data_IF_658576201184
#
_entry.id   IF_658576201184
#
_cell.length_a   1.000
_cell.length_b   1.000
_cell.length_c   1.000
_cell.angle_alpha   90.00
_cell.angle_beta   90.00
_cell.angle_gamma   90.00
#
_symmetry.space_group_name_H-M   'P 1'
#
loop_
_entity.id
_entity.type
_entity.pdbx_description
1 polymer ?
#
# COMPACT_ATOMS: atom_id res chain seq x y z
N UNK A 1 -37.00 29.77 -39.90
CA UNK A 1 -36.84 28.95 -41.07
C UNK A 1 -35.85 29.68 -41.22
N UNK A 2 -34.54 29.37 -41.37
CA UNK A 2 -33.52 28.09 -41.49
C UNK A 2 -32.47 28.84 -41.66
N UNK A 3 -31.16 27.73 -41.03
CA UNK A 3 -31.22 26.62 -41.03
C UNK A 3 -29.54 26.53 -40.20
N UNK A 4 -29.26 25.75 -39.26
CA UNK A 4 -27.99 25.26 -38.92
C UNK A 4 -26.93 24.40 -40.18
N UNK A 5 -26.05 24.90 -40.18
CA UNK A 5 -25.52 24.02 -41.00
C UNK A 5 -23.73 24.44 -40.30
N UNK A 6 -23.95 23.84 -39.61
CA UNK A 6 -22.41 22.34 -39.27
C UNK A 6 -21.18 22.54 -39.64
N UNK A 7 -20.13 22.16 -38.90
CA UNK A 7 -18.71 21.72 -39.51
C UNK A 7 -17.76 23.06 -40.06
N UNK A 8 -17.02 23.40 -38.56
CA UNK A 8 -15.92 23.19 -38.29
C UNK A 8 -15.77 22.40 -37.05
N UNK A 9 -14.93 21.11 -38.02
CA UNK A 9 -14.50 20.21 -37.18
C UNK A 9 -13.25 20.83 -36.84
N UNK A 10 -13.26 20.83 -35.37
CA UNK A 10 -11.70 21.24 -34.21
C UNK A 10 -11.34 19.78 -34.34
N UNK A 11 -10.57 19.23 -35.39
CA UNK A 11 -9.63 18.13 -35.09
C UNK A 11 -9.12 17.59 -33.76
N UNK A 12 -9.46 16.61 -33.56
CA UNK A 12 -8.52 16.08 -32.62
C UNK A 12 -7.01 15.93 -32.10
N UNK A 13 -7.44 17.63 -31.03
CA UNK A 13 -5.65 17.37 -30.67
C UNK A 13 -5.64 17.67 -29.22
N UNK A 14 -6.19 17.25 -27.76
CA UNK A 14 -5.68 16.69 -26.82
C UNK A 14 -5.59 15.38 -26.03
N UNK A 15 -4.11 15.34 -26.74
CA UNK A 15 -3.79 13.81 -26.68
C UNK A 15 -3.03 14.07 -25.23
N UNK A 16 -3.71 13.31 -24.06
CA UNK A 16 -3.19 13.49 -22.81
C UNK A 16 -4.60 13.06 -22.14
N UNK A 17 -5.16 11.44 -21.40
CA UNK A 17 -5.53 11.16 -20.69
C UNK A 17 -5.20 12.17 -19.50
N UNK A 18 -6.66 12.30 -18.89
CA UNK A 18 -6.65 13.21 -17.71
C UNK A 18 -5.95 11.99 -16.48
N UNK A 19 -4.44 12.43 -15.82
CA UNK A 19 -3.91 11.29 -14.90
C UNK A 19 -5.26 12.02 -13.96
N UNK A 20 -6.06 11.22 -13.79
CA UNK A 20 -7.15 11.35 -12.36
C UNK A 20 -5.56 11.36 -11.35
N UNK A 21 -5.36 13.04 -10.75
CA UNK A 21 -4.94 13.35 -9.60
C UNK A 21 -5.75 12.96 -8.37
N UNK A 22 -5.56 12.13 -7.47
CA UNK A 22 -6.07 12.10 -5.80
C UNK A 22 -6.03 13.09 -5.40
N UNK A 23 -7.04 13.61 -4.42
CA UNK A 23 -6.98 14.93 -3.49
C UNK A 23 -6.10 13.91 -2.13
N UNK A 24 -5.86 15.10 -1.42
CA UNK A 24 -4.98 14.72 -0.23
C UNK A 24 -6.40 14.05 0.48
N UNK A 25 -7.17 14.33 0.83
CA UNK A 25 -8.15 13.64 1.62
C UNK A 25 -8.28 11.33 0.87
N UNK A 26 -8.69 11.79 -0.52
CA UNK A 26 -8.46 10.36 -1.13
C UNK A 26 -7.22 9.76 -0.22
N UNK A 27 -5.97 10.26 -0.75
CA UNK A 27 -4.40 9.56 -0.65
C UNK A 27 -4.47 9.62 0.97
N UNK A 28 -5.27 10.34 1.74
CA UNK A 28 -5.19 9.42 3.65
C UNK A 28 -6.38 9.01 3.49
N UNK A 29 -7.61 8.41 3.11
CA UNK A 29 -8.33 7.40 3.14
C UNK A 29 -7.70 6.08 2.56
N UNK A 30 -7.00 6.58 1.51
CA UNK A 30 -6.37 4.86 0.94
C UNK A 30 -5.21 4.53 1.75
N UNK A 31 -4.36 5.60 2.40
CA UNK A 31 -3.42 5.26 3.42
C UNK A 31 -3.85 4.78 4.60
N UNK A 32 -4.99 5.42 5.19
CA UNK A 32 -5.70 4.37 6.56
C UNK A 32 -6.23 3.13 6.40
N UNK A 33 -6.60 2.72 4.51
CA UNK A 33 -7.22 2.00 4.25
C UNK A 33 -6.08 0.53 4.23
N UNK A 34 -5.41 1.45 3.69
CA UNK A 34 -3.60 0.00 3.43
C UNK A 34 -3.31 0.28 5.03
N UNK A 35 -3.24 0.77 6.07
CA UNK A 35 -2.92 0.39 7.51
C UNK A 35 -3.50 -0.23 8.04
N UNK A 36 -5.27 -0.08 8.01
CA UNK A 36 -6.02 -1.27 8.50
C UNK A 36 -5.98 -3.06 7.43
N UNK A 37 -5.52 -2.77 6.17
CA UNK A 37 -5.19 -3.80 5.37
C UNK A 37 -4.12 -4.76 6.22
N UNK A 38 -3.24 -3.66 5.99
CA UNK A 38 -1.83 -4.22 6.67
C UNK A 38 -1.85 -5.13 8.05
N UNK A 39 -3.32 -4.01 9.04
CA UNK A 39 -3.17 -4.82 10.20
C UNK A 39 -3.86 -5.93 10.09
N UNK A 40 -4.61 -6.77 9.33
CA UNK A 40 -5.21 -8.05 8.59
C UNK A 40 -4.38 -8.87 8.52
N UNK A 41 -2.98 -8.29 8.54
CA UNK A 41 -1.80 -9.11 7.78
C UNK A 41 -1.34 -10.02 8.75
N UNK A 42 -1.13 -11.05 8.71
CA UNK A 42 -0.63 -11.88 10.41
C UNK A 42 0.64 -12.78 9.72
N UNK A 43 1.66 -13.05 10.12
CA UNK A 43 2.55 -13.82 10.01
C UNK A 43 2.12 -15.31 10.40
N UNK A 44 2.55 -16.11 9.40
CA UNK A 44 2.08 -17.55 9.89
C UNK A 44 2.66 -18.31 10.74
N UNK A 45 3.94 -17.93 11.27
CA UNK A 45 4.92 -18.75 12.00
C UNK A 45 4.30 -17.72 13.68
N UNK A 46 3.93 -16.78 13.60
CA UNK A 46 3.89 -15.90 15.27
C UNK A 46 2.25 -15.11 14.81
N UNK A 47 1.34 -15.76 15.61
CA UNK A 47 0.33 -15.03 15.16
C UNK A 47 -0.14 -13.57 15.65
N UNK A 48 1.11 -13.03 15.53
CA UNK A 48 0.72 -11.07 15.54
C UNK A 48 0.75 -10.67 14.35
N UNK A 49 0.66 -9.64 14.01
CA UNK A 49 0.24 -8.47 13.17
C UNK A 49 1.27 -7.83 12.26
N UNK A 50 1.57 -7.84 10.90
CA UNK A 50 3.07 -7.36 11.17
C UNK A 50 3.12 -6.25 11.30
N UNK A 51 2.45 -5.02 10.94
CA UNK A 51 2.21 -4.03 11.76
C UNK A 51 2.60 -3.82 12.98
N UNK A 52 2.42 -4.76 13.83
CA UNK A 52 2.65 -4.47 15.44
C UNK A 52 3.67 -4.86 15.75
N UNK A 53 4.45 -6.04 14.74
CA UNK A 53 5.48 -6.46 15.19
C UNK A 53 6.54 -5.21 14.74
N UNK A 54 5.92 -4.03 13.90
CA UNK A 54 6.95 -3.16 13.47
C UNK A 54 7.60 -3.50 12.19
N UNK A 55 7.38 -4.32 11.57
CA UNK A 55 8.20 -4.91 10.25
C UNK A 55 7.63 -3.86 9.09
N UNK A 56 6.67 -3.14 9.26
CA UNK A 56 5.77 -1.91 8.17
C UNK A 56 6.77 -0.32 8.59
N UNK A 57 7.67 -0.17 7.39
CA UNK A 57 8.48 1.23 7.62
C UNK A 57 7.96 2.49 6.94
N UNK A 58 7.38 2.30 5.98
CA UNK A 58 6.72 3.66 5.48
C UNK A 58 5.80 2.79 4.75
N UNK A 59 4.41 3.83 4.30
CA UNK A 59 3.63 3.69 3.66
C UNK A 59 3.13 4.70 2.46
N UNK A 60 3.30 4.54 1.11
CA UNK A 60 3.81 6.08 0.33
C UNK A 60 1.89 5.44 -0.70
N UNK A 61 1.35 7.10 -0.52
CA UNK A 61 -0.08 7.07 -1.64
C UNK A 61 0.44 8.08 -2.71
N UNK A 62 0.19 7.27 -3.51
CA UNK A 62 0.83 8.39 -4.41
C UNK A 62 -0.19 9.08 -5.37
N UNK A 63 0.18 10.45 -5.74
CA UNK A 63 -1.20 11.33 -6.06
C UNK A 63 -2.02 10.07 -7.78
N UNK A 64 -1.53 9.35 -7.90
CA UNK A 64 -1.72 8.80 -9.26
C UNK A 64 -2.78 7.33 -8.90
N UNK A 65 -2.85 7.05 -7.63
CA UNK A 65 -3.40 5.90 -6.50
C UNK A 65 -2.76 4.58 -6.84
N UNK A 66 -1.08 5.06 -6.98
CA UNK A 66 0.41 4.24 -6.80
C UNK A 66 0.29 3.92 -5.22
N UNK A 67 0.19 2.87 -4.56
CA UNK A 67 0.78 2.69 -2.69
C UNK A 67 2.07 1.95 -3.09
N UNK A 68 3.19 2.76 -2.32
CA UNK A 68 4.38 1.75 -1.91
C UNK A 68 4.19 1.42 -0.60
N UNK A 69 4.50 0.43 -0.41
CA UNK A 69 4.91 -0.21 1.27
C UNK A 69 6.26 -0.51 1.27
N UNK A 70 6.92 0.37 1.99
CA UNK A 70 8.23 -0.41 2.54
C UNK A 70 8.39 -0.68 3.62
N UNK A 71 8.54 -2.18 3.63
CA UNK A 71 8.74 -2.93 4.91
C UNK A 71 9.79 -4.07 4.97
N UNK A 72 9.78 -4.73 6.29
CA UNK A 72 11.67 -5.56 6.50
C UNK A 72 10.42 -6.56 6.74
N UNK A 73 11.89 -7.86 6.76
CA UNK A 73 11.53 -9.14 7.46
C UNK A 73 12.35 -9.38 8.43
N UNK A 74 12.02 -10.54 9.79
CA UNK A 74 12.33 -10.96 10.29
C UNK A 74 13.97 -11.70 9.84
N UNK A 75 13.73 -12.64 8.88
CA UNK A 75 14.50 -13.37 8.14
C UNK A 75 14.26 -13.26 6.45
N UNK A 76 15.58 -13.23 5.84
CA UNK A 76 15.35 -13.70 4.33
C UNK A 76 14.89 -15.02 4.08
N UNK A 77 15.68 -16.06 4.99
CA UNK A 77 15.06 -17.07 4.53
C UNK A 77 13.64 -17.62 5.45
N UNK A 78 12.78 -16.92 5.61
CA UNK A 78 11.36 -17.32 6.26
C UNK A 78 10.75 -17.96 4.84
N UNK A 79 9.92 -18.30 5.07
CA UNK A 79 9.03 -18.60 3.85
C UNK A 79 8.08 -17.86 3.87
N UNK A 80 7.76 -16.94 4.70
CA UNK A 80 7.15 -15.70 4.81
C UNK A 80 7.31 -14.61 4.06
N UNK A 81 8.76 -14.49 3.98
CA UNK A 81 8.74 -13.56 2.92
C UNK A 81 8.86 -13.63 1.52
N UNK A 82 8.14 -14.34 1.10
CA UNK A 82 7.66 -14.87 0.05
C UNK A 82 5.83 -15.02 -0.39
N UNK A 83 5.32 -15.22 0.94
CA UNK A 83 3.93 -15.44 0.66
C UNK A 83 3.29 -13.77 0.72
N UNK A 84 4.30 -13.29 2.08
CA UNK A 84 3.92 -11.87 2.95
C UNK A 84 3.66 -10.63 2.07
N UNK A 85 4.49 -10.17 1.03
CA UNK A 85 4.47 -9.34 0.62
C UNK A 85 3.50 -9.53 -0.61
N UNK A 86 3.20 -10.59 -1.06
CA UNK A 86 2.42 -10.82 -2.11
C UNK A 86 1.02 -10.87 -1.92
N UNK A 87 0.67 -10.83 -0.16
CA UNK A 87 -0.54 -10.78 0.47
C UNK A 87 -1.05 -9.47 0.88
N UNK A 88 0.09 -9.00 1.23
CA UNK A 88 0.02 -7.21 1.45
C UNK A 88 0.07 -6.79 -0.03
N UNK A 89 0.72 -6.99 -0.84
CA UNK A 89 0.27 -6.06 -2.39
C UNK A 89 -1.31 -6.49 -2.86
N UNK A 90 -1.79 -7.50 -2.84
CA UNK A 90 -2.70 -8.08 -2.78
C UNK A 90 -4.16 -7.47 -2.62
N UNK A 91 -4.19 -7.19 -0.94
CA UNK A 91 -4.97 -6.97 -0.23
C UNK A 91 -5.05 -5.22 -0.28
N UNK A 92 -3.30 -4.50 -0.44
CA UNK A 92 -3.83 -3.14 -0.68
C UNK A 92 -4.22 -2.95 -2.43
N UNK A 93 -3.74 -3.54 -2.77
CA UNK A 93 -4.65 -3.41 -4.36
C UNK A 93 -6.11 -3.65 -4.64
N UNK A 94 -6.40 -4.36 -3.63
CA UNK A 94 -8.52 -4.57 -3.05
C UNK A 94 -8.50 -3.05 -3.36
N UNK A 95 -7.98 -2.46 -2.79
CA UNK A 95 -8.38 -1.18 -2.06
C UNK A 95 -8.62 -0.04 -3.19
N UNK A 96 -10.32 0.20 -2.95
CA UNK A 96 -11.04 1.51 -3.81
C UNK A 96 -10.16 2.72 -4.11
N UNK A 97 -10.13 2.89 -5.54
CA UNK A 97 -8.62 3.95 -6.03
C UNK A 97 -7.62 3.84 -6.36
N UNK A 98 -7.05 2.68 -5.78
CA UNK A 98 -5.44 2.14 -5.68
C UNK A 98 -5.65 1.64 -7.41
N UNK A 99 -4.16 2.39 -8.03
CA UNK A 99 -4.32 1.90 -9.44
C UNK A 99 -3.12 0.31 -9.33
N UNK A 100 -1.93 0.94 -8.31
CA UNK A 100 -1.23 0.02 -8.56
C UNK A 100 -0.80 -0.09 -6.81
N UNK A 101 -0.16 -1.53 -6.42
CA UNK A 101 0.36 -1.55 -5.18
C UNK A 101 2.05 -2.49 -5.93
N UNK A 102 2.88 -1.29 -5.27
CA UNK A 102 4.35 -2.28 -5.11
C UNK A 102 4.38 -2.39 -3.58
N UNK A 103 5.06 -3.75 -3.08
CA UNK A 103 5.71 -3.77 -1.82
C UNK A 103 6.96 -3.83 -2.28
N UNK A 104 7.96 -2.93 -1.19
CA UNK A 104 9.59 -3.10 -1.40
C UNK A 104 9.77 -3.90 0.18
N UNK A 105 10.98 -4.53 -0.29
CA UNK A 105 11.40 -5.29 1.19
C UNK A 105 12.78 -4.78 1.06
N UNK A 106 13.15 -3.86 2.27
CA UNK A 106 14.28 -3.36 2.83
C UNK A 106 15.12 -3.82 3.75
N UNK A 107 16.24 -4.27 3.74
CA UNK A 107 17.37 -4.82 5.01
C UNK A 107 18.01 -4.31 5.97
N UNK A 108 17.79 -3.12 5.26
CA UNK A 108 18.65 -1.96 6.29
C UNK A 108 17.46 -0.62 6.54
N UNK A 109 17.33 -0.19 7.40
CA UNK A 109 18.24 -0.43 9.20
C UNK A 109 17.42 -2.32 8.83
N UNK A 110 18.20 -3.18 9.84
CA UNK A 110 17.70 -4.48 10.35
C UNK A 110 16.65 -4.51 11.06
N UNK A 111 15.21 -4.98 10.83
CA UNK A 111 14.77 -4.90 11.83
C UNK A 111 15.25 -6.05 13.24
N UNK A 112 14.90 -5.09 14.52
CA UNK A 112 15.30 -5.80 15.91
C UNK A 112 13.60 -6.00 16.79
N UNK A 113 13.53 -7.04 17.80
CA UNK A 113 12.40 -6.93 18.51
C UNK A 113 12.17 -5.77 19.54
N UNK A 114 12.75 -5.03 19.62
CA UNK A 114 13.45 -3.42 20.13
C UNK A 114 11.94 -2.84 19.27
N UNK A 115 11.57 -3.02 17.64
CA UNK A 115 11.31 -2.09 17.47
C UNK A 115 9.41 -2.73 17.50
N UNK A 116 9.09 -3.88 17.98
CA UNK A 116 7.68 -4.14 18.69
C UNK A 116 7.12 -3.47 19.56
N UNK A 117 5.55 -3.38 19.05
CA UNK A 117 5.06 -2.38 19.66
C UNK A 117 5.15 -3.39 21.67
N UNK A 118 4.65 -2.27 22.60
CA UNK A 118 4.22 -3.30 24.16
C UNK A 118 3.30 -4.23 24.03
N UNK A 119 2.43 -3.76 23.25
CA UNK A 119 1.05 -5.04 23.11
C UNK A 119 1.73 -6.25 22.05
N UNK A 120 2.97 -5.99 20.71
CA UNK A 120 3.33 -7.07 20.22
C UNK A 120 4.27 -8.07 21.26
N UNK A 121 4.77 -7.04 22.29
CA UNK A 121 6.27 -8.01 23.33
C UNK A 121 5.22 -8.40 24.55
N UNK A 122 4.10 -7.98 24.91
CA UNK A 122 3.18 -8.86 25.86
C UNK A 122 2.63 -10.18 25.35
N UNK A 123 2.21 -10.05 23.70
CA UNK A 123 1.50 -10.97 23.26
C UNK A 123 2.80 -12.55 22.89
N UNK A 124 4.02 -11.88 23.26
CA UNK A 124 4.80 -13.43 22.49
C UNK A 124 5.50 -12.91 23.89
N UNK A 125 5.01 -13.01 25.03
CA UNK A 125 5.39 -13.53 26.85
C UNK A 125 6.76 -12.69 27.21
N UNK A 126 7.23 -11.52 26.31
CA UNK A 126 8.50 -11.03 27.03
C UNK A 126 8.61 -9.95 27.69
N UNK A 127 7.75 -9.76 28.58
CA UNK A 127 7.27 -9.09 29.56
C UNK A 127 6.48 -9.52 30.93
#
# INVERSE_FOLDING_TARGET
MEMNQEEQRQDAEQSGAPSRQLSTIEQSIIHNNAIEALKSCYDPEIPVNIYEMGLIYDVKVAADGGVLVVMTLTSPHCPAAQSLPREVEAKVKNIPNVTQAVVKIVWDPQWTPNMMTEAARLELGML
#
